data_IF_902809211704
#
_entry.id   IF_902809211704
#
_cell.length_a   1.000
_cell.length_b   1.000
_cell.length_c   1.000
_cell.angle_alpha   90.00
_cell.angle_beta   90.00
_cell.angle_gamma   90.00
#
_symmetry.space_group_name_H-M   'P 1'
#
loop_
_entity.id
_entity.type
_entity.pdbx_description
1 polymer ?
#
# COMPACT_ATOMS: atom_id res chain seq x y z
N UNK A 1 3.67 25.48 10.51
CA UNK A 1 2.05 24.81 9.47
C UNK A 1 2.64 24.23 9.23
N UNK A 2 2.25 22.71 8.86
CA UNK A 2 2.17 21.20 8.29
C UNK A 2 1.24 21.57 6.79
N UNK A 3 1.94 21.65 5.48
CA UNK A 3 1.47 21.22 4.40
C UNK A 3 0.65 20.05 4.44
N UNK A 4 -0.17 19.45 4.78
CA UNK A 4 -0.64 18.13 4.15
C UNK A 4 -1.04 18.21 2.55
N UNK A 5 -0.67 17.28 2.06
CA UNK A 5 -0.41 16.98 0.06
C UNK A 5 -1.18 15.53 0.04
N UNK A 6 -2.52 15.74 -0.96
CA UNK A 6 -2.75 14.89 -1.08
C UNK A 6 -2.40 14.00 -3.04
N UNK A 7 -1.45 12.73 -2.50
CA UNK A 7 -1.14 12.42 -3.71
C UNK A 7 -2.13 11.94 -4.78
N UNK A 8 -1.78 12.71 -6.16
CA UNK A 8 -2.67 12.44 -7.36
C UNK A 8 -2.59 11.39 -8.01
N UNK A 9 -2.18 10.26 -7.59
CA UNK A 9 -1.78 8.80 -8.19
C UNK A 9 -0.78 9.24 -9.71
N UNK A 10 -0.30 10.31 -10.04
CA UNK A 10 0.38 10.49 -11.42
C UNK A 10 1.81 9.75 -10.87
N UNK A 11 2.09 8.69 -10.82
CA UNK A 11 3.53 7.94 -10.25
C UNK A 11 4.46 8.29 -11.84
N UNK A 12 5.84 8.99 -11.70
CA UNK A 12 6.45 9.18 -12.98
C UNK A 12 7.78 8.04 -12.80
N UNK A 13 7.84 6.95 -11.98
CA UNK A 13 8.55 6.30 -11.70
C UNK A 13 8.42 5.46 -10.52
N UNK A 14 8.82 3.99 -10.64
CA UNK A 14 7.90 2.54 -10.01
C UNK A 14 8.75 3.21 -9.01
N UNK A 15 7.48 3.16 -7.69
CA UNK A 15 7.24 3.45 -6.40
C UNK A 15 6.45 1.74 -5.93
N UNK A 16 7.14 1.41 -4.62
CA UNK A 16 7.26 0.28 -3.85
C UNK A 16 6.45 0.97 -2.65
N UNK A 17 5.61 1.03 -2.22
CA UNK A 17 4.85 1.47 -1.52
C UNK A 17 4.86 0.35 -0.17
N UNK A 18 5.41 0.31 1.13
CA UNK A 18 5.19 -0.61 2.46
C UNK A 18 4.29 -0.06 3.26
N UNK A 19 3.56 -0.82 4.04
CA UNK A 19 2.29 -0.58 4.48
C UNK A 19 2.17 -1.30 6.04
N UNK A 20 2.12 -1.54 6.84
CA UNK A 20 1.65 -2.18 8.27
C UNK A 20 0.04 -1.81 7.74
N UNK A 21 -0.53 -3.13 8.64
CA UNK A 21 -1.76 -3.86 8.37
C UNK A 21 -2.71 -2.88 9.50
N UNK A 22 -1.90 -2.83 10.57
CA UNK A 22 -2.08 -2.35 11.74
C UNK A 22 -1.58 -0.79 12.63
N UNK A 23 -1.46 -0.20 11.24
CA UNK A 23 -1.15 1.25 11.38
C UNK A 23 -2.14 2.23 12.05
N UNK A 24 -2.47 2.95 13.10
CA UNK A 24 -3.65 3.71 13.62
C UNK A 24 -2.73 5.38 13.15
N UNK A 25 -1.97 5.54 12.74
CA UNK A 25 -1.83 7.17 12.15
C UNK A 25 -2.09 7.55 10.35
N UNK A 26 -1.08 7.08 9.76
CA UNK A 26 -1.71 6.86 8.27
C UNK A 26 -2.67 5.52 8.49
N UNK A 27 -3.94 5.24 8.55
CA UNK A 27 -4.73 4.47 8.33
C UNK A 27 -4.63 3.25 6.89
N UNK A 28 -4.40 2.04 7.24
CA UNK A 28 -4.33 1.47 6.38
C UNK A 28 -5.54 1.49 4.96
N UNK A 29 -6.25 2.27 4.99
CA UNK A 29 -7.20 2.62 4.34
C UNK A 29 -6.59 3.88 2.96
N UNK A 30 -6.01 4.48 3.80
CA UNK A 30 -5.35 5.54 2.56
C UNK A 30 -3.97 4.88 1.65
N UNK A 31 -3.55 3.58 2.12
CA UNK A 31 -2.60 3.36 1.24
C UNK A 31 -3.76 2.66 0.06
N UNK A 32 -4.88 1.70 0.46
CA UNK A 32 -5.84 1.87 -0.45
C UNK A 32 -6.28 2.51 -1.44
N UNK A 33 -6.14 4.38 -0.40
CA UNK A 33 -6.95 5.26 -1.10
C UNK A 33 -5.81 5.55 -2.29
N UNK A 34 -4.50 5.78 -2.34
CA UNK A 34 -3.14 6.50 -2.68
C UNK A 34 -3.49 4.67 -3.96
N UNK A 35 -3.88 3.57 -3.77
CA UNK A 35 -3.74 2.77 -4.71
C UNK A 35 -4.64 2.85 -5.96
N UNK A 36 -5.69 3.48 -5.53
CA UNK A 36 -7.31 3.43 -6.28
C UNK A 36 -6.82 5.38 -7.18
N UNK A 37 -6.52 6.02 -6.39
CA UNK A 37 -5.49 7.10 -7.11
C UNK A 37 -4.99 6.73 -8.16
N UNK A 38 -3.89 5.90 -7.98
CA UNK A 38 -2.75 5.49 -8.90
C UNK A 38 -3.58 5.05 -10.43
N UNK A 39 -4.52 4.23 -9.48
CA UNK A 39 -5.04 3.53 -10.97
C UNK A 39 -6.09 4.82 -11.94
N UNK A 40 -6.90 5.29 -11.09
CA UNK A 40 -7.77 6.36 -12.08
C UNK A 40 -6.44 7.72 -12.91
N UNK A 41 -5.19 7.33 -12.47
CA UNK A 41 -4.01 8.12 -12.75
C UNK A 41 -3.68 7.20 -14.31
N UNK A 42 -4.21 6.43 -14.33
CA UNK A 42 -3.66 5.27 -15.66
C UNK A 42 -2.36 4.83 -14.75
N UNK A 43 -2.03 4.96 -13.81
CA UNK A 43 0.05 4.74 -13.47
C UNK A 43 -0.24 3.48 -12.41
N UNK A 44 -1.09 2.68 -12.62
CA UNK A 44 -0.99 1.43 -12.30
C UNK A 44 0.42 0.53 -12.43
N UNK A 45 0.52 -0.10 -13.48
CA UNK A 45 1.93 -0.72 -13.57
C UNK A 45 3.03 0.00 -12.75
N UNK A 46 3.11 1.33 -12.50
CA UNK A 46 4.64 2.07 -11.53
C UNK A 46 4.07 2.17 -10.17
N UNK A 47 3.00 0.91 -9.84
CA UNK A 47 2.79 1.24 -7.92
C UNK A 47 3.06 -0.81 -7.73
N UNK A 48 3.77 -0.92 -6.93
CA UNK A 48 3.69 -1.93 -5.84
C UNK A 48 3.30 -1.65 -4.53
N UNK A 49 2.08 -2.24 -4.28
CA UNK A 49 1.94 -2.61 -2.60
C UNK A 49 2.76 -3.43 -2.02
N UNK A 50 3.09 -3.57 -0.76
CA UNK A 50 3.25 -4.48 0.15
C UNK A 50 2.71 -4.46 1.96
N UNK A 51 2.29 -5.13 2.22
CA UNK A 51 1.54 -5.02 3.29
C UNK A 51 1.95 -5.95 4.87
N UNK A 52 2.55 -5.27 5.67
CA UNK A 52 3.15 -6.18 6.85
C UNK A 52 1.78 -6.56 7.98
N UNK A 53 1.80 -7.54 8.24
CA UNK A 53 0.29 -8.23 9.09
C UNK A 53 0.86 -8.27 10.48
N UNK A 54 0.96 -7.17 11.07
CA UNK A 54 0.87 -6.79 12.37
C UNK A 54 1.34 -5.25 12.81
N UNK A 55 0.58 -4.75 13.80
CA UNK A 55 0.56 -3.44 14.36
C UNK A 55 1.85 -2.54 14.00
N UNK A 56 1.91 -1.13 14.04
CA UNK A 56 3.08 -0.57 14.22
C UNK A 56 2.73 1.12 13.20
N UNK A 57 3.84 1.69 13.00
CA UNK A 57 4.16 2.66 12.11
C UNK A 57 5.34 3.08 11.94
N UNK A 58 5.36 3.00 10.72
CA UNK A 58 7.21 2.54 10.06
C UNK A 58 7.49 1.62 11.23
N UNK A 59 7.85 0.49 11.33
CA UNK A 59 8.54 -0.02 12.23
C UNK A 59 9.18 -1.72 11.25
N UNK A 60 9.09 -1.54 10.13
CA UNK A 60 10.25 -2.01 9.50
C UNK A 60 10.98 -2.72 10.03
N UNK A 61 11.27 -4.46 9.57
CA UNK A 61 12.43 -4.92 9.93
C UNK A 61 13.53 -5.11 9.58
N UNK A 62 14.64 -5.22 9.94
CA UNK A 62 15.39 -4.76 8.25
C UNK A 62 15.58 -5.98 7.45
N UNK A 63 15.31 -6.98 7.69
CA UNK A 63 14.52 -8.00 6.92
C UNK A 63 13.55 -7.38 5.92
N UNK A 64 12.48 -6.64 6.14
CA UNK A 64 11.29 -6.22 5.50
C UNK A 64 12.36 -5.11 4.11
N UNK A 65 13.27 -4.05 5.23
CA UNK A 65 13.66 -3.03 4.18
C UNK A 65 14.83 -4.07 3.35
N UNK A 66 15.48 -4.39 3.65
CA UNK A 66 16.48 -4.86 2.46
C UNK A 66 15.73 -5.79 1.43
N UNK A 67 14.70 -6.88 2.00
CA UNK A 67 13.45 -7.17 0.76
C UNK A 67 12.44 -6.28 -0.05
N UNK A 68 12.35 -5.13 0.37
CA UNK A 68 12.12 -4.09 -0.25
C UNK A 68 13.35 -3.08 -1.16
N UNK A 69 14.36 -3.53 -1.03
CA UNK A 69 15.56 -2.57 -1.49
C UNK A 69 15.66 -3.54 -2.80
N UNK A 70 15.44 -5.02 -2.36
CA UNK A 70 15.62 -6.08 -3.62
C UNK A 70 14.98 -5.95 -4.42
N UNK A 71 13.24 -5.75 -4.31
CA UNK A 71 12.14 -6.16 -4.86
C UNK A 71 12.38 -4.49 -6.27
N UNK A 72 12.55 -3.50 -5.28
CA UNK A 72 12.39 -2.14 -6.96
C UNK A 72 13.87 -2.52 -7.24
N UNK A 73 15.21 -2.79 -6.88
CA UNK A 73 16.12 -3.31 -7.72
C UNK A 73 15.78 -3.85 -8.76
N UNK A 74 15.05 -5.27 -8.83
CA UNK A 74 14.25 -6.30 -9.26
C UNK A 74 13.54 -5.55 -10.32
N UNK A 75 12.78 -4.65 -10.00
CA UNK A 75 11.54 -3.44 -10.92
C UNK A 75 12.97 -2.84 -11.76
N UNK A 76 14.05 -2.40 -11.50
CA UNK A 76 14.76 -1.50 -12.07
C UNK A 76 15.32 -2.14 -13.04
N UNK A 77 15.94 -3.26 -12.93
CA UNK A 77 16.31 -4.45 -13.47
C UNK A 77 15.85 -4.70 -14.78
N UNK A 78 14.87 -5.55 -14.21
CA UNK A 78 14.12 -6.33 -15.44
C UNK A 78 12.67 -5.85 -15.83
N UNK A 79 12.17 -4.44 -15.78
CA UNK A 79 11.18 -3.88 -15.89
C UNK A 79 9.87 -4.31 -15.05
N UNK A 80 10.00 -5.58 -14.56
CA UNK A 80 8.42 -6.09 -13.82
C UNK A 80 9.02 -5.92 -12.21
N UNK A 81 7.43 -6.09 -11.56
CA UNK A 81 7.36 -6.15 -10.16
C UNK A 81 7.92 -7.45 -9.68
N UNK A 82 8.59 -8.35 -9.10
CA UNK A 82 8.60 -9.34 -8.34
C UNK A 82 7.29 -10.40 -7.92
N UNK A 83 7.33 -11.47 -7.78
CA UNK A 83 5.93 -11.92 -7.26
C UNK A 83 6.72 -11.35 -5.57
N UNK A 84 5.97 -11.60 -4.67
CA UNK A 84 6.15 -11.35 -3.40
C UNK A 84 6.69 -12.93 -3.13
N UNK A 85 7.78 -12.52 -1.58
CA UNK A 85 7.83 -13.94 -1.14
C UNK A 85 7.18 -13.62 -0.03
N UNK A 86 6.00 -15.09 0.30
CA UNK A 86 4.83 -15.05 0.91
C UNK A 86 4.79 -14.93 2.86
N UNK A 87 6.38 -15.39 2.99
CA UNK A 87 7.06 -14.89 4.12
C UNK A 87 7.28 -13.83 4.95
N UNK A 88 7.85 -12.51 3.79
CA UNK A 88 8.15 -11.50 3.97
C UNK A 88 7.05 -10.55 3.97
N UNK A 89 6.00 -10.72 3.40
CA UNK A 89 4.65 -10.35 3.01
C UNK A 89 3.57 -10.79 3.62
N UNK A 90 2.74 -9.83 4.35
CA UNK A 90 1.30 -10.01 4.83
C UNK A 90 0.18 -9.80 3.60
N UNK A 91 -0.86 -10.17 3.53
CA UNK A 91 -1.72 -9.95 2.70
C UNK A 91 -2.63 -8.44 2.76
N UNK A 92 -2.56 -8.24 1.67
CA UNK A 92 -2.94 -6.81 1.90
C UNK A 92 -4.44 -6.58 1.73
N UNK A 93 -5.15 -5.77 2.75
CA UNK A 93 -6.30 -5.48 3.03
C UNK A 93 -7.17 -5.53 1.91
N UNK A 94 -8.36 -6.15 2.54
CA UNK A 94 -9.60 -5.89 1.32
C UNK A 94 -10.29 -4.88 1.45
N UNK A 95 -10.79 -4.25 0.23
CA UNK A 95 -11.88 -3.20 0.57
C UNK A 95 -13.08 -3.38 1.50
N UNK A 96 -13.53 -2.49 1.74
CA UNK A 96 -14.81 -2.28 2.87
C UNK A 96 -14.98 -2.41 3.75
N UNK A 97 -13.99 -2.50 4.77
CA UNK A 97 -13.78 -2.68 6.36
C UNK A 97 -15.24 -1.49 6.96
N UNK A 98 -15.60 -0.89 5.99
CA UNK A 98 -16.57 0.21 6.17
C UNK A 98 -17.89 -0.59 5.34
N UNK A 99 -18.68 -1.30 5.91
CA UNK A 99 -20.20 -1.90 5.82
C UNK A 99 -20.43 -0.08 5.59
N UNK A 100 -21.42 0.15 4.52
CA UNK A 100 -22.68 1.00 5.38
C UNK A 100 -23.28 0.70 6.14
N UNK A 101 -23.77 1.39 7.21
CA UNK A 101 -24.93 1.00 8.20
C UNK A 101 -26.24 0.33 7.37
N UNK A 102 -25.99 -0.59 7.37
CA UNK A 102 -27.40 -1.34 6.50
C UNK A 102 -28.45 -0.51 7.43
N UNK A 103 -29.28 0.18 5.87
CA UNK A 103 -30.87 0.64 6.42
C UNK A 103 -31.35 -0.08 7.18
N UNK A 104 -31.53 -0.03 8.50
CA UNK A 104 -32.52 -0.67 9.54
C UNK A 104 -34.29 -0.47 8.61
N UNK A 105 -34.65 -0.94 7.89
CA UNK A 105 -36.04 -1.05 7.35
C UNK A 105 -36.78 -1.37 8.49
N UNK A 106 -37.82 -1.01 9.40
CA UNK A 106 -38.53 -1.10 10.46
C UNK A 106 -38.29 -0.63 11.79
N UNK A 107 -38.54 0.54 12.10
CA UNK A 107 -40.74 0.49 12.09
C UNK A 107 -41.00 1.39 11.12
#
# INVERSE_FOLDING_TARGET
MHTMITPTGRLLVPTLAVHQNGDAAPVVTQAIAHRDAVAAAGSSGMLAQRFIDRPGHCRETPAELLGSIAELEHRLATGAWRVSAPDLWGRAPRHGFLRPAGHRDGC
#
